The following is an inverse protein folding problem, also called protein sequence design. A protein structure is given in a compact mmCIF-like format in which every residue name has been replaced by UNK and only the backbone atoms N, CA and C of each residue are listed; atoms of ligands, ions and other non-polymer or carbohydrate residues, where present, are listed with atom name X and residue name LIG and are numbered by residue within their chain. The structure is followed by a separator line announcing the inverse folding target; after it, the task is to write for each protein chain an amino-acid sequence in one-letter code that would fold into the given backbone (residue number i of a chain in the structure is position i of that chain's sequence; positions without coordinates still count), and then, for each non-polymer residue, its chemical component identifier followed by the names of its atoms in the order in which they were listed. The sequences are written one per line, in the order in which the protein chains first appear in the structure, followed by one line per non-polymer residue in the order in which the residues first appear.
data_IF_294899768713
#
_entry.id   IF_294899768713
#
_cell.length_a   1.000
_cell.length_b   1.000
_cell.length_c   1.000
_cell.angle_alpha   90.00
_cell.angle_beta   90.00
_cell.angle_gamma   90.00
#
_symmetry.space_group_name_H-M   'P 1'
#
loop_
_entity.id
_entity.type
_entity.pdbx_description
1 polymer ?
#
# COMPACT_ATOMS: atom_id res chain seq x y z
N UNK A 1 -16.84 37.85 19.85
CA UNK A 1 -15.95 36.80 19.33
C UNK A 1 -16.75 35.70 19.25
N UNK A 2 -16.71 34.87 18.26
CA UNK A 2 -17.43 33.73 17.98
C UNK A 2 -16.15 32.56 17.31
N UNK A 3 -15.67 32.01 18.70
CA UNK A 3 -14.57 30.94 18.65
C UNK A 3 -15.23 29.53 18.02
N UNK A 4 -14.77 29.55 16.43
CA UNK A 4 -14.57 28.64 15.62
C UNK A 4 -13.20 27.96 15.88
N UNK A 5 -13.72 26.59 16.64
CA UNK A 5 -13.25 25.29 16.83
C UNK A 5 -12.62 24.53 15.73
N UNK A 6 -11.47 24.53 15.29
CA UNK A 6 -11.11 23.82 14.37
C UNK A 6 -12.00 22.28 14.32
N UNK A 7 -12.54 22.04 13.56
CA UNK A 7 -13.15 20.49 13.05
C UNK A 7 -12.30 19.56 12.80
N UNK A 8 -11.86 18.81 13.69
CA UNK A 8 -11.10 17.80 13.80
C UNK A 8 -11.12 16.60 12.32
N UNK A 9 -9.91 17.05 11.20
CA UNK A 9 -9.62 16.52 9.96
C UNK A 9 -10.35 15.27 9.81
N UNK A 10 -11.32 14.98 9.71
CA UNK A 10 -11.90 13.56 9.43
C UNK A 10 -10.15 12.49 8.62
N UNK A 11 -10.34 11.25 9.49
CA UNK A 11 -8.88 10.32 9.07
C UNK A 11 -9.69 9.93 7.77
N UNK A 12 -8.93 10.12 6.01
CA UNK A 12 -9.08 9.87 5.29
C UNK A 12 -9.56 7.94 5.31
N UNK A 13 -11.01 8.12 4.98
CA UNK A 13 -11.53 6.59 4.54
C UNK A 13 -10.23 6.24 3.80
N UNK A 14 -9.72 4.98 4.00
CA UNK A 14 -9.00 3.75 3.05
C UNK A 14 -9.25 3.64 1.79
N UNK A 15 -10.66 3.23 1.41
CA UNK A 15 -10.96 3.12 0.67
C UNK A 15 -11.43 4.30 -0.50
N UNK A 16 -12.12 5.10 0.04
CA UNK A 16 -12.14 6.50 -0.89
C UNK A 16 -11.15 6.93 -1.45
N UNK A 17 -9.52 6.91 -0.48
CA UNK A 17 -7.95 7.07 -0.88
C UNK A 17 -7.86 6.70 -2.10
N UNK A 18 -7.93 4.58 -1.70
CA UNK A 18 -7.76 3.79 -2.72
C UNK A 18 -8.21 4.24 -3.98
N UNK A 19 -9.33 4.69 -4.67
CA UNK A 19 -10.12 5.00 -5.79
C UNK A 19 -10.19 6.69 -5.97
N UNK A 20 -9.33 7.64 -5.30
CA UNK A 20 -9.13 8.62 -5.55
C UNK A 20 -7.79 8.49 -6.37
N UNK A 21 -6.51 7.30 -5.70
CA UNK A 21 -5.56 7.61 -6.17
C UNK A 21 -5.36 6.55 -7.61
N UNK A 22 -6.53 5.28 -7.85
CA UNK A 22 -6.86 5.02 -9.41
C UNK A 22 -6.74 5.63 -10.02
N UNK A 23 -8.33 6.64 -9.79
CA UNK A 23 -8.94 7.74 -10.59
C UNK A 23 -7.61 8.57 -10.89
N UNK A 24 -7.06 9.10 -10.47
CA UNK A 24 -5.96 9.71 -10.68
C UNK A 24 -4.73 9.29 -11.47
N UNK A 25 -3.89 8.29 -10.87
CA UNK A 25 -3.89 7.38 -12.12
C UNK A 25 -4.23 6.79 -13.67
N UNK A 26 -5.43 6.94 -13.51
CA UNK A 26 -5.76 6.37 -14.90
C UNK A 26 -6.14 7.53 -16.10
N UNK A 27 -6.59 9.03 -15.57
CA UNK A 27 -6.56 10.23 -15.91
C UNK A 27 -5.35 10.55 -16.35
N UNK A 28 -3.88 10.47 -16.04
CA UNK A 28 -2.83 10.59 -16.85
C UNK A 28 -2.21 9.58 -16.91
N UNK A 29 -2.71 8.51 -17.01
CA UNK A 29 -1.88 7.34 -18.25
C UNK A 29 -2.06 7.30 -19.44
N UNK A 30 -1.26 6.92 -20.47
CA UNK A 30 -1.41 6.87 -22.12
C UNK A 30 -1.45 5.11 -22.18
N UNK A 31 -1.53 4.69 -21.12
CA UNK A 31 -1.25 2.86 -21.35
C UNK A 31 -2.71 2.61 -20.53
N UNK A 32 -3.66 1.95 -21.21
CA UNK A 32 -5.08 1.40 -20.22
C UNK A 32 -4.83 -0.63 -20.51
N UNK A 33 -6.02 -1.12 -19.75
CA UNK A 33 -6.25 -2.53 -19.94
C UNK A 33 -5.20 -3.20 -19.35
N UNK A 34 -4.76 -4.23 -19.77
CA UNK A 34 -3.96 -4.99 -19.83
C UNK A 34 -2.57 -4.62 -19.21
N UNK A 35 -1.96 -3.47 -19.80
CA UNK A 35 -0.26 -3.07 -20.07
C UNK A 35 -0.57 -2.03 -19.06
N UNK A 36 -1.66 -1.62 -18.54
CA UNK A 36 -1.55 -0.65 -17.13
C UNK A 36 -1.81 -1.46 -16.03
N UNK A 37 -2.18 -2.77 -15.92
CA UNK A 37 -2.54 -3.62 -14.50
C UNK A 37 -1.08 -4.02 -14.54
N UNK A 38 -0.48 -4.56 -16.21
CA UNK A 38 0.65 -4.97 -16.04
C UNK A 38 2.37 -3.86 -15.46
N UNK A 39 1.71 -2.90 -15.56
CA UNK A 39 2.71 -1.60 -14.74
C UNK A 39 2.46 -1.52 -13.74
N UNK A 40 1.25 -1.63 -13.28
CA UNK A 40 1.27 -1.75 -11.52
C UNK A 40 2.00 -2.88 -10.88
N UNK A 41 1.65 -4.10 -12.04
CA UNK A 41 2.73 -4.91 -10.85
C UNK A 41 3.90 -4.79 -10.92
N UNK A 42 4.53 -4.32 -11.63
CA UNK A 42 5.87 -3.98 -11.78
C UNK A 42 6.17 -2.79 -10.93
N UNK A 43 5.40 -1.58 -10.88
CA UNK A 43 5.75 -0.65 -9.12
C UNK A 43 5.38 -1.95 -8.22
N UNK A 44 4.56 -2.96 -7.69
CA UNK A 44 4.43 -3.24 -6.92
C UNK A 44 5.65 -3.80 -6.80
N UNK A 45 6.67 -4.59 -7.53
CA UNK A 45 8.07 -4.68 -7.32
C UNK A 45 8.94 -4.19 -7.48
N UNK A 46 9.01 -2.98 -7.24
CA UNK A 46 9.84 -1.79 -7.10
C UNK A 46 9.79 -1.64 -5.92
N UNK A 47 8.14 -1.34 -5.22
CA UNK A 47 8.07 -0.33 -3.72
C UNK A 47 8.47 -1.83 -3.11
N UNK A 48 8.54 -3.18 -3.27
CA UNK A 48 8.75 -4.53 -2.19
C UNK A 48 10.54 -3.95 -2.22
N UNK A 49 11.15 -3.65 -3.65
CA UNK A 49 12.81 -3.90 -3.82
C UNK A 49 13.18 -1.95 -2.57
N UNK A 50 12.27 -1.46 -2.83
CA UNK A 50 12.50 -0.25 -1.47
C UNK A 50 12.59 -0.42 0.05
N UNK A 51 11.58 -1.24 0.08
CA UNK A 51 11.72 -2.06 1.24
C UNK A 51 12.80 -2.83 1.63
N UNK A 52 13.72 -3.20 0.65
CA UNK A 52 14.85 -4.35 0.73
C UNK A 52 15.79 -2.92 1.44
N UNK A 53 16.46 -2.32 0.23
CA UNK A 53 17.13 -0.75 0.37
C UNK A 53 16.92 -0.18 1.70
N UNK A 54 15.59 0.16 2.28
CA UNK A 54 15.20 0.50 3.23
C UNK A 54 15.45 -0.29 4.93
N UNK A 55 15.59 -1.55 4.87
CA UNK A 55 16.34 -2.58 5.75
C UNK A 55 17.91 -2.74 5.96
N UNK A 56 18.01 -2.62 4.28
CA UNK A 56 19.45 -2.75 4.39
C UNK A 56 20.54 -1.27 4.79
N UNK A 57 19.51 -0.29 4.63
CA UNK A 57 20.35 1.30 4.89
C UNK A 57 19.99 1.08 6.54
N UNK A 58 18.42 0.54 7.47
CA UNK A 58 18.43 0.47 8.56
C UNK A 58 19.41 -0.54 9.26
N UNK A 59 19.85 -1.33 9.03
CA UNK A 59 20.79 -2.61 9.65
C UNK A 59 22.45 -1.58 9.49
N UNK A 60 22.67 -1.03 8.50
CA UNK A 60 23.93 -0.68 8.30
C UNK A 60 25.15 -1.49 7.20
N UNK A 61 23.82 -2.43 6.47
CA UNK A 61 24.91 -3.33 6.04
C UNK A 61 25.44 -2.75 4.31
N UNK A 62 25.32 -1.39 4.40
CA UNK A 62 25.65 -0.84 2.81
C UNK A 62 26.96 -0.49 3.30
N UNK A 63 28.42 -1.22 2.75
CA UNK A 63 30.03 -0.66 3.12
C UNK A 63 30.23 0.76 2.70
N UNK A 64 29.09 1.17 1.68
CA UNK A 64 29.65 2.57 1.45
C UNK A 64 28.88 3.58 2.13
N UNK A 65 27.93 3.71 2.42
CA UNK A 65 27.05 4.61 3.25
C UNK A 65 26.31 4.64 4.94
N UNK A 66 27.33 3.21 5.74
CA UNK A 66 26.46 2.80 6.96
C UNK A 66 24.98 2.80 6.68
N UNK A 67 25.05 3.05 8.14
CA UNK A 67 23.46 3.34 8.44
C UNK A 67 23.27 4.11 7.82
N UNK A 68 21.93 4.33 6.46
CA UNK A 68 21.30 5.50 6.20
C UNK A 68 20.16 5.63 5.71
N UNK A 69 19.32 4.23 6.58
CA UNK A 69 17.81 4.75 6.93
C UNK A 69 17.19 4.05 8.50
N UNK A 70 16.39 4.29 8.68
CA UNK A 70 15.47 4.27 9.99
C UNK A 70 14.36 2.82 10.01
N UNK A 71 13.94 2.30 10.87
CA UNK A 71 12.83 1.78 11.08
C UNK A 71 11.86 2.31 10.85
N UNK A 72 11.84 3.82 10.89
CA UNK A 72 10.16 4.39 10.05
C UNK A 72 10.50 4.12 8.69
N UNK A 73 11.44 4.71 8.21
CA UNK A 73 11.66 4.60 7.16
C UNK A 73 11.31 3.75 6.16
N UNK A 74 12.02 1.80 7.01
CA UNK A 74 10.63 0.68 6.28
C UNK A 74 9.57 0.41 6.81
N UNK A 75 8.58 1.32 7.71
CA UNK A 75 7.30 1.12 7.92
C UNK A 75 6.29 2.00 6.72
N UNK A 76 7.22 3.30 6.17
CA UNK A 76 6.91 3.98 5.45
C UNK A 76 6.59 3.23 3.92
N UNK A 77 8.11 2.45 3.81
CA UNK A 77 8.25 1.94 2.33
C UNK A 77 7.24 0.66 2.49
N UNK A 78 6.96 -0.17 3.54
CA UNK A 78 5.91 -1.01 4.00
C UNK A 78 4.86 -0.72 3.59
N UNK A 79 4.36 0.54 4.12
CA UNK A 79 3.29 1.31 3.60
C UNK A 79 2.64 1.52 2.45
N UNK A 80 3.74 2.35 1.63
CA UNK A 80 4.15 2.17 0.35
C UNK A 80 3.48 0.81 -0.64
N UNK A 81 4.04 -0.10 -0.21
CA UNK A 81 3.96 -1.55 -0.89
C UNK A 81 2.22 -1.90 -0.47
N UNK A 82 1.79 -1.39 0.37
CA UNK A 82 -0.08 -1.88 0.72
C UNK A 82 -0.51 -1.24 0.09
N UNK A 83 -0.78 0.26 -0.39
CA UNK A 83 -1.43 1.02 -0.77
C UNK A 83 -1.01 0.88 -2.54
N UNK A 84 -0.33 0.53 -2.91
CA UNK A 84 0.16 -0.45 -3.80
C UNK A 84 -0.18 -1.24 -4.79
N UNK A 85 -0.54 -1.84 -3.69
CA UNK A 85 -1.01 -3.56 -3.80
C UNK A 85 -2.37 -3.61 -3.97
N UNK A 86 -2.69 -2.63 -2.85
CA UNK A 86 -4.32 -2.49 -3.30
C UNK A 86 -4.72 -1.15 -4.28
N UNK A 87 -4.16 -0.65 -4.79
CA UNK A 87 -4.55 0.31 -6.38
C UNK A 87 -4.61 -0.51 -7.25
N UNK A 88 -3.15 -1.56 -7.63
CA UNK A 88 -3.65 -3.13 -8.37
C UNK A 88 -4.10 -3.30 -8.47
N UNK A 89 -4.98 -3.99 -7.40
CA UNK A 89 -6.29 -4.71 -7.01
C UNK A 89 -7.43 -3.65 -7.47
N UNK A 90 -7.84 -2.54 -7.11
CA UNK A 90 -8.36 -1.75 -8.02
C UNK A 90 -8.80 -1.90 -9.20
N UNK A 91 -6.68 -1.55 -9.70
CA UNK A 91 -7.27 -1.96 -11.45
C UNK A 91 -7.57 -3.35 -11.77
N UNK A 92 -7.52 -4.28 -11.07
CA UNK A 92 -7.65 -5.66 -11.43
C UNK A 92 -9.72 -5.77 -11.44
N UNK A 93 -9.91 -5.15 -9.98
CA UNK A 93 -11.51 -5.26 -10.02
C UNK A 93 -11.72 -4.08 -9.38
N UNK A 94 -13.51 -3.31 -9.70
CA UNK A 94 -14.22 -2.46 -8.84
C UNK A 94 -14.15 -3.38 -7.31
N UNK A 95 -14.33 -4.05 -7.34
CA UNK A 95 -14.74 -4.44 -5.98
C UNK A 95 -13.60 -4.96 -4.84
N UNK A 96 -12.87 -3.84 -4.83
CA UNK A 96 -11.37 -4.01 -3.97
C UNK A 96 -11.91 -4.10 -2.51
N UNK A 97 -12.55 -3.76 -2.16
CA UNK A 97 -13.04 -3.91 -1.10
C UNK A 97 -13.73 -5.13 -0.46
N UNK A 98 -14.46 -5.57 -0.92
CA UNK A 98 -14.80 -7.13 -0.79
C UNK A 98 -13.85 -8.06 -0.61
N UNK A 99 -13.30 -7.85 -2.05
CA UNK A 99 -12.04 -8.90 -2.49
C UNK A 99 -11.44 -9.41 -1.32
N UNK A 100 -10.90 -7.75 -1.26
CA UNK A 100 -9.38 -7.56 -0.07
C UNK A 100 -10.33 -8.44 1.26
N UNK A 101 -11.52 -7.81 1.66
CA UNK A 101 -11.86 -8.12 3.09
C UNK A 101 -12.01 -9.75 3.54
N UNK A 102 -13.04 -10.31 1.78
CA UNK A 102 -13.21 -12.01 2.01
C UNK A 102 -12.27 -12.46 1.76
N UNK A 103 -10.97 -12.34 1.42
CA UNK A 103 -9.74 -12.83 1.33
C UNK A 103 -9.34 -13.09 3.26
N UNK A 104 -8.88 -11.70 3.28
CA UNK A 104 -8.18 -11.31 4.55
C UNK A 104 -9.31 -12.07 5.62
N UNK A 105 -10.50 -12.30 5.70
CA UNK A 105 -11.66 -13.22 6.72
C UNK A 105 -10.43 -14.70 6.84
N UNK A 106 -11.03 -14.99 5.44
CA UNK A 106 -10.25 -16.64 5.37
C UNK A 106 -8.97 -16.57 5.52
N UNK A 107 -7.53 -15.93 5.43
CA UNK A 107 -6.95 -16.36 6.30
C UNK A 107 -6.77 -15.71 7.77
N UNK A 108 -7.18 -14.70 8.38
CA UNK A 108 -7.44 -14.55 9.85
C UNK A 108 -8.10 -16.16 10.44
N UNK A 109 -9.09 -16.34 10.03
CA UNK A 109 -10.28 -18.10 9.81
C UNK A 109 -8.70 -19.28 10.28
N UNK A 110 -8.21 -19.16 9.02
CA UNK A 110 -7.06 -20.24 9.36
C UNK A 110 -6.06 -20.15 9.62
N UNK A 111 -5.79 -18.88 10.07
CA UNK A 111 -4.25 -18.83 11.36
C UNK A 111 -4.55 -18.64 12.22
N UNK A 112 -5.68 -18.08 13.01
CA UNK A 112 -5.98 -17.67 14.41
C UNK A 112 -7.09 -19.25 14.87
N UNK A 113 -7.45 -19.68 13.76
CA UNK A 113 -8.57 -20.78 14.61
C UNK A 113 -7.67 -22.18 15.19
N UNK A 114 -7.28 -22.22 16.34
CA UNK A 114 -6.87 -23.32 16.93
C UNK A 114 -7.16 -24.88 16.73
N UNK A 115 -8.36 -24.80 16.36
CA UNK A 115 -9.64 -26.30 15.99
C UNK A 115 -9.10 -26.86 14.45
N UNK A 116 -7.86 -25.75 13.90
CA UNK A 116 -8.39 -26.36 11.87
C UNK A 116 -7.08 -26.55 12.23
N UNK A 117 -6.21 -27.73 13.09
CA UNK A 117 -5.16 -28.78 13.10
C UNK A 117 -5.69 -30.33 12.67
#
# INVERSE_FOLDING_TARGET
MSDHAPTPASTPDLWKSVDALWTWLETDQPVSGREGLLLRMLKLSEEVGEVSEAVIGAIGQNPRKGVSHTWEDVQGELCDVVITALVALRTLTPDTREVFHRHLRRVTERSLDPGAR
#
